data_IF_767643754471
#
_entry.id   IF_767643754471
#
_cell.length_a   1.000
_cell.length_b   1.000
_cell.length_c   1.000
_cell.angle_alpha   90.00
_cell.angle_beta   90.00
_cell.angle_gamma   90.00
#
_symmetry.space_group_name_H-M   'P 1'
#
loop_
_entity.id
_entity.type
_entity.pdbx_description
1 polymer ?
#
# COMPACT_ATOMS: atom_id res chain seq x y z
N UNK A 1 -1.16 18.26 -6.23
CA UNK A 1 -0.74 16.88 -6.18
C UNK A 1 -1.77 15.91 -6.35
N UNK A 2 -1.70 14.27 -7.03
CA UNK A 2 -2.66 13.90 -7.07
C UNK A 2 -2.54 12.70 -6.09
N UNK A 3 -3.51 12.15 -5.58
CA UNK A 3 -3.40 11.17 -4.73
C UNK A 3 -4.51 9.82 -5.07
N UNK A 4 -3.46 8.52 -5.32
CA UNK A 4 -4.45 7.13 -5.57
C UNK A 4 -4.21 6.30 -4.52
N UNK A 5 -5.10 6.41 -3.60
CA UNK A 5 -5.28 5.76 -2.10
C UNK A 5 -5.63 3.93 -2.55
N UNK A 6 -4.59 3.41 -2.95
CA UNK A 6 -4.60 1.64 -2.91
C UNK A 6 -5.06 1.47 -1.44
N UNK A 7 -5.69 0.19 -1.57
CA UNK A 7 -6.73 -0.04 0.17
C UNK A 7 -7.67 -1.10 0.01
N UNK A 8 -7.73 -2.19 0.77
CA UNK A 8 -8.39 -3.19 0.61
C UNK A 8 -9.39 -3.03 1.97
N UNK A 9 -10.41 -3.73 2.28
CA UNK A 9 -11.37 -3.94 3.23
C UNK A 9 -10.69 -4.55 4.37
N UNK A 10 -10.46 -4.23 5.64
CA UNK A 10 -9.42 -4.76 6.76
C UNK A 10 -10.05 -6.62 6.88
N UNK A 11 -9.04 -7.11 6.66
CA UNK A 11 -9.56 -8.83 7.12
C UNK A 11 -8.89 -8.99 8.74
N UNK A 12 -8.13 -7.80 9.38
CA UNK A 12 -7.74 -8.42 10.44
C UNK A 12 -7.88 -6.90 11.48
N UNK A 13 -8.00 -5.63 11.10
CA UNK A 13 -8.38 -5.06 11.98
C UNK A 13 -10.06 -4.31 12.18
N UNK A 14 -10.68 -3.86 13.09
CA UNK A 14 -12.13 -3.09 12.92
C UNK A 14 -11.96 -1.83 12.81
N UNK A 15 -10.84 -1.42 11.92
CA UNK A 15 -10.77 -0.19 11.02
C UNK A 15 -10.23 0.34 10.21
N UNK A 16 -10.38 -0.13 8.96
CA UNK A 16 -9.09 0.14 7.76
C UNK A 16 -9.63 1.26 7.26
N UNK A 17 -8.77 2.10 6.17
CA UNK A 17 -9.49 3.64 5.71
C UNK A 17 -10.51 3.11 4.78
N UNK A 18 -10.79 1.77 4.50
CA UNK A 18 -12.21 1.42 3.35
C UNK A 18 -13.05 1.86 4.20
N UNK A 19 -13.02 1.19 5.51
CA UNK A 19 -14.24 0.90 6.52
C UNK A 19 -14.69 2.51 6.69
N UNK A 20 -13.70 3.47 7.08
CA UNK A 20 -13.63 4.87 7.41
C UNK A 20 -14.89 5.73 5.87
N UNK A 21 -14.00 5.26 4.69
CA UNK A 21 -14.37 5.88 3.43
C UNK A 21 -15.97 5.09 3.07
N UNK A 22 -16.20 4.32 3.41
CA UNK A 22 -17.69 3.43 3.35
C UNK A 22 -18.62 4.00 4.44
N UNK A 23 -18.15 4.31 5.53
CA UNK A 23 -19.24 4.85 6.49
C UNK A 23 -19.31 6.50 6.17
N UNK A 24 -18.37 7.17 5.23
CA UNK A 24 -18.52 8.23 5.22
C UNK A 24 -19.60 8.38 3.47
N UNK A 25 -20.12 7.36 3.41
CA UNK A 25 -21.08 7.15 2.02
C UNK A 25 -20.39 7.13 0.82
N UNK A 26 -18.75 6.80 0.53
CA UNK A 26 -18.18 6.87 -0.40
C UNK A 26 -17.75 5.38 -0.85
N UNK A 27 -18.71 5.31 -2.13
CA UNK A 27 -18.83 3.74 -2.85
C UNK A 27 -16.95 3.15 -3.39
N UNK A 28 -16.86 2.26 -2.57
CA UNK A 28 -15.19 1.66 -2.54
C UNK A 28 -15.03 0.94 -4.18
N UNK A 29 -16.21 0.47 -4.56
CA UNK A 29 -16.60 -0.32 -5.60
C UNK A 29 -17.04 0.47 -6.65
N UNK A 30 -16.22 2.01 -6.87
CA UNK A 30 -16.86 2.33 -7.53
C UNK A 30 -16.23 2.33 -9.15
N UNK A 31 -16.62 2.55 -10.63
CA UNK A 31 -15.72 1.68 -11.30
C UNK A 31 -14.04 2.74 -11.46
N UNK A 32 -13.38 1.91 -12.48
CA UNK A 32 -12.56 2.35 -12.96
C UNK A 32 -12.02 3.99 -13.36
N UNK A 33 -13.51 3.96 -14.26
CA UNK A 33 -13.75 5.32 -15.25
C UNK A 33 -13.94 6.53 -14.14
N UNK A 34 -14.56 6.46 -12.60
CA UNK A 34 -15.62 7.22 -11.85
C UNK A 34 -13.43 7.60 -11.17
N UNK A 35 -13.13 6.59 -10.51
CA UNK A 35 -11.82 6.64 -10.20
C UNK A 35 -11.36 7.34 -10.64
N UNK A 36 -10.87 7.56 -11.94
CA UNK A 36 -10.87 8.37 -12.82
C UNK A 36 -10.96 9.99 -13.20
N UNK A 37 -12.29 10.31 -13.20
CA UNK A 37 -12.60 11.18 -12.82
C UNK A 37 -12.68 11.64 -11.67
N UNK A 38 -12.77 11.23 -10.50
CA UNK A 38 -11.98 11.83 -8.90
C UNK A 38 -11.12 12.47 -9.16
N UNK A 39 -9.98 11.21 -9.24
CA UNK A 39 -8.70 11.53 -9.39
C UNK A 39 -8.63 12.95 -10.40
N UNK A 40 -8.71 13.03 -11.54
CA UNK A 40 -8.88 14.23 -12.87
C UNK A 40 -9.93 15.41 -11.90
N UNK A 41 -10.56 15.25 -11.40
CA UNK A 41 -11.45 17.02 -10.33
C UNK A 41 -11.27 17.18 -9.26
N UNK A 42 -10.72 16.01 -8.59
CA UNK A 42 -10.85 16.21 -7.17
C UNK A 42 -9.47 16.50 -6.79
N UNK A 43 -8.81 15.49 -7.51
CA UNK A 43 -7.47 15.43 -7.04
C UNK A 43 -6.78 13.88 -6.58
N UNK A 44 -8.32 13.34 -5.76
CA UNK A 44 -7.71 12.16 -5.20
C UNK A 44 -9.46 11.44 -5.82
N UNK A 45 -8.30 9.98 -5.07
CA UNK A 45 -9.27 8.88 -5.73
C UNK A 45 -9.11 7.63 -4.50
N UNK A 46 -9.86 6.76 -4.45
CA UNK A 46 -9.70 5.07 -3.39
C UNK A 46 -9.67 4.43 -4.71
N UNK A 47 -8.81 3.00 -4.64
CA UNK A 47 -8.98 2.24 -5.79
C UNK A 47 -8.69 0.60 -4.85
N UNK A 48 -9.91 0.24 -4.83
CA UNK A 48 -10.29 -0.92 -4.06
C UNK A 48 -9.55 -2.54 -4.55
N UNK A 49 -8.40 -2.69 -3.66
CA UNK A 49 -8.12 -4.04 -4.27
C UNK A 49 -8.78 -5.03 -5.11
N UNK A 50 -9.73 -5.77 -4.12
CA UNK A 50 -10.55 -6.67 -5.14
C UNK A 50 -11.06 -6.87 -6.01
N UNK A 51 -11.36 -5.29 -6.48
CA UNK A 51 -11.66 -4.65 -7.87
C UNK A 51 -10.67 -4.39 -9.02
N UNK A 52 -9.16 -4.36 -8.34
CA UNK A 52 -8.55 -4.08 -9.55
C UNK A 52 -7.63 -5.51 -9.35
N UNK A 53 -7.21 -6.47 -8.41
CA UNK A 53 -6.57 -7.61 -8.35
C UNK A 53 -7.68 -8.85 -7.91
N UNK A 54 -8.60 -9.23 -9.27
CA UNK A 54 -9.64 -10.02 -9.30
C UNK A 54 -8.66 -11.56 -9.04
N UNK A 55 -7.34 -11.80 -9.72
CA UNK A 55 -6.48 -12.96 -9.27
C UNK A 55 -6.18 -13.46 -7.55
N UNK A 56 -6.08 -12.36 -7.39
CA UNK A 56 -5.45 -13.26 -5.42
C UNK A 56 -6.79 -13.99 -5.29
N UNK A 57 -8.18 -13.95 -5.65
CA UNK A 57 -9.23 -14.73 -5.46
C UNK A 57 -8.19 -15.94 -5.46
N UNK A 58 -7.83 -16.63 -6.34
CA UNK A 58 -6.99 -17.57 -6.15
C UNK A 58 -6.13 -18.31 -5.19
N UNK A 59 -5.65 -17.21 -4.57
CA UNK A 59 -4.64 -17.16 -3.76
C UNK A 59 -5.46 -17.00 -1.65
N UNK A 60 -6.55 -16.83 -2.25
CA UNK A 60 -7.52 -16.55 -0.83
C UNK A 60 -8.01 -17.92 0.23
N UNK A 61 -8.05 -18.92 -0.51
CA UNK A 61 -8.35 -20.25 0.31
C UNK A 61 -7.01 -20.53 1.17
N UNK A 62 -6.16 -20.97 0.45
CA UNK A 62 -4.73 -20.91 0.77
C UNK A 62 -4.55 -19.96 2.15
N UNK A 63 -4.28 -18.77 2.03
CA UNK A 63 -4.43 -17.83 2.92
C UNK A 63 -4.94 -17.62 4.15
N UNK A 64 -6.58 -18.03 3.66
CA UNK A 64 -7.38 -18.58 4.94
C UNK A 64 -6.88 -20.05 5.67
N UNK A 65 -6.63 -20.33 5.08
CA UNK A 65 -5.96 -21.93 5.86
C UNK A 65 -4.37 -21.77 6.64
N UNK A 66 -3.93 -20.97 6.14
CA UNK A 66 -2.54 -20.60 6.50
C UNK A 66 -2.32 -19.82 7.99
N UNK A 67 -3.26 -19.14 7.92
CA UNK A 67 -3.40 -17.95 8.77
C UNK A 67 -2.35 -17.49 9.65
N UNK A 68 -1.50 -17.44 8.54
CA UNK A 68 -0.05 -16.69 8.98
C UNK A 68 0.40 -15.36 7.69
N UNK A 69 1.36 -14.44 7.78
CA UNK A 69 1.31 -13.67 7.35
C UNK A 69 2.11 -14.24 5.93
N UNK A 70 2.02 -13.51 4.91
CA UNK A 70 2.63 -14.37 3.74
C UNK A 70 3.38 -12.84 2.89
N UNK A 71 3.86 -13.28 1.64
CA UNK A 71 4.23 -12.17 0.58
C UNK A 71 3.42 -11.19 0.36
N UNK A 72 2.00 -11.71 0.50
CA UNK A 72 0.53 -11.30 -0.15
C UNK A 72 0.24 -10.02 0.99
N UNK A 73 0.66 -10.26 2.40
CA UNK A 73 0.59 -8.68 3.58
C UNK A 73 1.70 -7.50 2.90
N UNK A 74 2.57 -8.21 1.66
CA UNK A 74 3.66 -6.66 1.55
C UNK A 74 3.20 -6.39 0.43
N UNK A 75 2.13 -6.92 -1.12
CA UNK A 75 2.34 -6.72 -1.87
C UNK A 75 1.25 -5.53 -2.13
N UNK A 76 0.41 -5.11 -1.43
CA UNK A 76 -0.71 -4.10 -1.59
C UNK A 76 -0.30 -3.04 -2.20
N UNK A 77 0.61 -2.42 -1.12
CA UNK A 77 0.87 -1.12 -1.88
C UNK A 77 2.15 -0.85 -3.16
N UNK A 78 2.83 -2.19 -3.26
CA UNK A 78 3.91 -2.51 -4.26
C UNK A 78 2.68 -2.59 -5.67
N UNK A 79 1.91 -3.42 -5.71
CA UNK A 79 1.16 -3.32 -6.57
C UNK A 79 -0.18 -2.28 -7.15
N UNK A 80 -0.05 -1.18 -6.80
CA UNK A 80 -1.05 0.04 -7.07
C UNK A 80 -1.00 -0.39 -8.02
N UNK A 81 -2.29 0.05 -8.84
CA UNK A 81 -2.83 -0.12 -10.31
C UNK A 81 -3.01 1.53 -10.75
N UNK A 82 -2.98 2.23 -10.29
CA UNK A 82 -2.77 3.88 -11.01
C UNK A 82 -0.63 3.82 -10.93
N UNK A 83 0.46 2.53 -10.54
CA UNK A 83 1.83 3.23 -10.54
C UNK A 83 2.46 4.74 -9.93
N UNK A 84 1.81 4.84 -9.14
CA UNK A 84 2.32 6.92 -8.16
C UNK A 84 3.91 6.20 -8.38
N UNK A 85 4.43 7.56 -8.63
CA UNK A 85 5.41 7.84 -8.91
C UNK A 85 6.50 8.81 -7.30
N UNK A 86 5.28 8.73 -6.31
CA UNK A 86 5.60 9.03 -4.69
C UNK A 86 5.37 7.72 -3.93
N UNK A 87 5.53 7.27 -3.16
CA UNK A 87 4.84 6.41 -2.10
C UNK A 87 5.35 6.78 -0.76
N UNK A 88 4.84 6.65 0.40
CA UNK A 88 4.84 5.97 1.71
C UNK A 88 4.62 5.21 2.47
N UNK A 89 5.20 3.93 2.27
CA UNK A 89 4.65 2.83 3.05
C UNK A 89 5.12 2.44 4.16
N UNK A 90 4.35 1.75 5.15
CA UNK A 90 4.00 1.46 6.32
C UNK A 90 4.72 -0.14 6.03
N UNK A 91 5.55 -0.59 7.28
CA UNK A 91 5.52 -1.88 7.10
C UNK A 91 5.69 -2.25 8.85
N UNK A 92 4.92 -3.75 8.56
CA UNK A 92 4.66 -3.81 10.14
C UNK A 92 5.78 -4.33 11.51
N UNK A 93 7.00 -4.60 10.25
CA UNK A 93 8.39 -5.42 10.87
C UNK A 93 9.60 -4.31 10.75
N UNK A 94 10.12 -3.72 11.86
CA UNK A 94 11.32 -3.01 11.23
C UNK A 94 12.24 -3.58 10.07
N UNK A 95 12.11 -5.24 10.15
CA UNK A 95 13.54 -5.64 9.27
C UNK A 95 12.99 -5.73 8.11
N UNK A 96 11.71 -5.21 7.77
CA UNK A 96 11.14 -5.16 6.43
C UNK A 96 11.22 -3.61 5.66
N UNK A 97 11.94 -2.41 6.86
CA UNK A 97 11.92 -1.43 6.13
C UNK A 97 12.82 -1.44 4.82
N UNK A 98 13.86 -2.39 4.90
CA UNK A 98 15.10 -2.44 4.10
C UNK A 98 14.82 -2.91 2.64
N UNK A 99 14.30 -3.88 2.70
CA UNK A 99 14.48 -5.07 1.26
C UNK A 99 13.14 -4.32 0.79
N UNK A 100 12.07 -3.66 1.38
CA UNK A 100 11.03 -3.04 0.75
C UNK A 100 11.55 -1.63 0.10
N UNK A 101 12.16 -1.21 0.78
CA UNK A 101 12.87 0.36 0.08
C UNK A 101 13.33 -0.31 -1.19
N UNK A 102 14.60 -1.43 -0.82
CA UNK A 102 15.21 -1.48 -2.21
C UNK A 102 14.29 -2.51 -2.90
N UNK A 103 13.33 -2.46 -2.72
CA UNK A 103 12.22 -3.11 -4.23
C UNK A 103 11.84 -2.03 -4.71
N UNK A 104 11.31 -1.08 -4.04
CA UNK A 104 10.42 -0.07 -4.14
C UNK A 104 11.82 0.76 -5.27
N UNK A 105 12.84 0.74 -4.91
CA UNK A 105 14.03 1.30 -5.60
C UNK A 105 14.43 0.61 -7.32
N UNK A 106 14.06 -0.56 -7.23
CA UNK A 106 14.18 -1.33 -7.94
C UNK A 106 13.15 -1.49 -9.61
N UNK A 107 12.13 -1.14 -8.65
CA UNK A 107 10.30 -0.96 -8.93
C UNK A 107 10.81 0.43 -10.34
N UNK A 108 11.46 1.28 -9.95
CA UNK A 108 11.63 2.50 -10.48
C UNK A 108 10.70 3.56 -9.98
N UNK A 109 10.82 3.12 -8.71
CA UNK A 109 9.52 4.36 -7.84
C UNK A 109 10.90 5.59 -7.82
N UNK A 110 9.89 6.80 -8.05
CA UNK A 110 10.99 8.19 -8.54
C UNK A 110 11.41 8.85 -6.69
N UNK A 111 10.30 8.55 -5.80
CA UNK A 111 10.20 9.19 -4.36
C UNK A 111 9.65 7.93 -3.64
N UNK A 112 10.01 6.91 -2.83
CA UNK A 112 9.61 6.30 -1.77
C UNK A 112 10.17 6.71 -0.45
N UNK A 113 9.48 6.44 0.75
CA UNK A 113 9.91 6.44 2.12
C UNK A 113 9.35 5.10 2.36
N UNK A 114 9.83 4.15 3.15
CA UNK A 114 9.66 2.97 3.85
C UNK A 114 9.51 3.36 5.30
N UNK A 115 8.46 3.14 6.28
CA UNK A 115 8.53 3.45 7.64
C UNK A 115 8.05 2.87 8.46
N UNK A 116 8.45 2.37 9.74
CA UNK A 116 8.55 1.78 10.53
C UNK A 116 8.40 2.47 12.08
N UNK A 117 7.39 2.91 12.72
CA UNK A 117 6.77 3.65 13.45
C UNK A 117 6.62 3.15 15.15
N UNK A 118 7.55 2.82 15.94
CA UNK A 118 7.63 1.83 17.46
C UNK A 118 6.55 1.07 17.59
N UNK A 119 6.90 -0.05 16.59
CA UNK A 119 5.71 -1.36 16.40
C UNK A 119 4.67 -0.90 15.23
N UNK A 120 4.20 -0.17 14.69
CA UNK A 120 2.96 0.47 13.70
C UNK A 120 4.09 0.22 12.38
N UNK A 121 3.04 0.61 11.46
CA UNK A 121 3.17 0.81 10.04
C UNK A 121 3.30 1.97 9.90
N UNK A 122 3.04 2.81 10.62
CA UNK A 122 3.35 3.83 10.51
C UNK A 122 4.07 5.23 10.73
N UNK A 123 4.09 6.67 10.84
CA UNK A 123 4.77 7.25 11.52
C UNK A 123 4.44 7.62 13.36
N UNK A 124 5.59 7.06 14.09
CA UNK A 124 5.12 6.77 15.49
C UNK A 124 4.78 8.22 15.89
N UNK A 125 4.19 8.77 16.46
CA UNK A 125 3.81 10.16 17.41
C UNK A 125 3.89 9.90 19.17
N UNK A 126 4.40 8.48 19.12
CA UNK A 126 4.33 7.95 20.06
C UNK A 126 6.22 7.88 21.09
N UNK A 127 7.25 7.78 19.78
CA UNK A 127 7.94 7.19 19.96
C UNK A 127 9.41 7.22 18.60
N UNK A 128 10.18 6.19 18.27
CA UNK A 128 10.99 6.63 17.18
C UNK A 128 10.26 5.93 15.89
N UNK A 129 10.61 6.43 14.82
CA UNK A 129 10.31 5.70 13.33
C UNK A 129 11.21 5.54 12.95
N UNK A 130 11.78 4.52 12.31
CA UNK A 130 12.65 4.31 11.53
C UNK A 130 12.28 4.23 10.11
N UNK A 131 12.79 4.70 9.10
CA UNK A 131 12.95 5.10 7.56
C UNK A 131 14.07 5.23 6.53
N UNK A 132 13.59 4.64 5.91
CA UNK A 132 14.45 4.48 4.70
C UNK A 132 13.74 5.68 3.50
N UNK A 133 14.51 5.82 2.53
CA UNK A 133 14.04 6.61 1.34
C UNK A 133 14.29 5.91 0.10
N UNK A 134 13.83 5.52 -1.16
CA UNK A 134 14.29 4.35 -2.23
C UNK A 134 15.60 5.11 -3.03
N UNK A 135 15.60 6.52 -2.66
CA UNK A 135 16.47 7.50 -3.64
C UNK A 135 18.10 7.00 -2.77
N UNK A 136 17.96 6.89 -1.24
CA UNK A 136 18.99 6.41 -0.75
C UNK A 136 19.51 4.59 -1.05
N UNK A 137 18.44 4.10 -1.63
CA UNK A 137 19.40 3.01 -2.41
C UNK A 137 19.88 2.98 -3.30
N UNK A 138 21.65 3.21 -3.59
CA UNK A 138 22.03 2.45 -4.50
C UNK A 138 21.57 1.58 -5.35
N UNK A 139 20.68 1.54 -6.73
CA UNK A 139 21.06 0.89 -7.39
C UNK A 139 22.12 -0.19 -7.97
N UNK A 140 22.14 -1.71 -6.49
CA UNK A 140 22.73 -2.54 -7.09
C UNK A 140 22.37 -3.28 -8.84
N UNK A 141 23.33 -3.22 -9.34
CA UNK A 141 23.20 -3.76 -10.67
C UNK A 141 23.48 -5.21 -10.55
N UNK A 142 22.37 -6.00 -10.50
CA UNK A 142 23.04 -7.33 -10.62
C UNK A 142 22.75 -8.03 -11.89
N UNK A 143 23.50 -8.73 -12.34
CA UNK A 143 24.45 -8.81 -13.57
C UNK A 143 23.21 -9.60 -14.71
#
# INVERSE_FOLDING_TARGET
>A
MKVAKHGNRGVSSKSGSSDLLDKFGIDLAMSADTARSALDDLGVCFLFAPQYHGGVRHAMPVRQTLKTRTIFNLLGPLINPARPNIELMGVYDKDLVRPIAETLAAMGMKRAAVVHGSGLDEVAIHGETTVLKSSTVKSVNTP
#
